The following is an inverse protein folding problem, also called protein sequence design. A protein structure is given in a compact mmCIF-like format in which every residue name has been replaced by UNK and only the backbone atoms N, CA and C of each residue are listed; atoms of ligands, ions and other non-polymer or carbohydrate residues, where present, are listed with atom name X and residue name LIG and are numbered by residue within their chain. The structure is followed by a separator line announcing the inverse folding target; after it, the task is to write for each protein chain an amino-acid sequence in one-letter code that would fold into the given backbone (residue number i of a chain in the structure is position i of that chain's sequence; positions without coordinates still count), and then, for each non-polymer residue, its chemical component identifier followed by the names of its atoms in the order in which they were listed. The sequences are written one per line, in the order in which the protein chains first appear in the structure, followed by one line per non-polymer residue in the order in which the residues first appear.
data_IF_463100615126
#
_entry.id   IF_463100615126
#
_cell.length_a   1.000
_cell.length_b   1.000
_cell.length_c   1.000
_cell.angle_alpha   90.00
_cell.angle_beta   90.00
_cell.angle_gamma   90.00
#
_symmetry.space_group_name_H-M   'P 1'
#
loop_
_entity.id
_entity.type
_entity.pdbx_description
1 polymer ?
#
# COMPACT_ATOMS: atom_id res chain seq x y z
N UNK A 1 -29.52 14.84 -10.08
CA UNK A 1 -29.14 15.54 -9.07
C UNK A 1 -27.94 14.25 -8.44
N UNK A 2 -26.51 14.73 -8.15
CA UNK A 2 -25.56 14.39 -7.81
C UNK A 2 -25.20 15.14 -6.25
N UNK A 3 -24.58 13.64 -5.55
CA UNK A 3 -24.39 14.09 -4.36
C UNK A 3 -23.03 13.54 -4.02
N UNK A 4 -21.56 14.66 -3.16
CA UNK A 4 -20.46 13.64 -2.91
C UNK A 4 -20.46 13.82 -1.33
N UNK A 5 -19.93 12.89 -1.30
CA UNK A 5 -19.94 12.62 0.59
C UNK A 5 -18.15 12.14 1.16
N UNK A 6 -17.88 12.51 1.90
CA UNK A 6 -16.85 12.50 2.65
C UNK A 6 -16.48 12.08 4.36
N UNK A 7 -15.77 11.16 4.63
CA UNK A 7 -15.62 10.81 6.33
C UNK A 7 -14.49 11.84 6.37
N UNK A 8 -13.91 12.95 5.61
CA UNK A 8 -12.58 14.03 5.96
C UNK A 8 -13.98 15.34 7.08
N UNK A 9 -12.86 15.57 7.86
CA UNK A 9 -13.91 16.80 8.57
C UNK A 9 -13.97 18.17 7.38
N UNK A 10 -15.32 19.10 7.58
CA UNK A 10 -15.08 19.72 7.12
C UNK A 10 -14.21 20.72 6.81
N UNK A 11 -13.36 20.92 7.77
CA UNK A 11 -11.91 21.77 7.13
C UNK A 11 -11.07 21.67 6.76
N UNK A 12 -10.87 19.92 6.26
CA UNK A 12 -9.93 19.33 5.54
C UNK A 12 -10.51 19.34 4.07
N UNK A 13 -11.98 19.28 3.84
CA UNK A 13 -12.64 19.12 2.54
C UNK A 13 -12.60 20.19 2.25
N UNK A 14 -12.88 21.68 2.74
CA UNK A 14 -13.10 23.00 2.22
C UNK A 14 -11.85 23.30 1.88
N UNK A 15 -10.38 22.90 2.51
CA UNK A 15 -9.26 23.53 2.62
C UNK A 15 -8.60 22.45 1.02
N UNK A 16 -8.86 21.47 0.73
CA UNK A 16 -8.93 20.55 -0.16
C UNK A 16 -9.21 21.10 -1.58
N UNK A 17 -10.32 21.09 -1.76
CA UNK A 17 -11.62 22.36 -2.77
C UNK A 17 -11.00 23.60 -3.00
N UNK A 18 -10.74 24.66 -1.90
CA UNK A 18 -9.74 25.78 -1.87
C UNK A 18 -8.21 25.62 -2.93
N UNK A 19 -7.70 24.46 -2.55
CA UNK A 19 -6.23 24.77 -2.62
C UNK A 19 -6.12 24.09 -4.43
N UNK A 20 -7.08 22.79 -4.72
CA UNK A 20 -6.92 22.41 -6.11
C UNK A 20 -8.08 22.89 -6.88
N UNK A 21 -8.74 24.11 -6.52
CA UNK A 21 -9.96 24.46 -7.63
C UNK A 21 -10.59 23.48 -8.23
N UNK A 22 -10.62 22.58 -7.43
CA UNK A 22 -11.74 21.89 -8.38
C UNK A 22 -13.70 21.79 -8.35
N UNK A 23 -14.28 22.11 -9.33
CA UNK A 23 -15.31 22.61 -9.08
C UNK A 23 -15.99 20.99 -9.16
N UNK A 24 -17.12 20.25 -8.69
CA UNK A 24 -17.64 19.32 -8.80
C UNK A 24 -19.11 19.84 -8.46
N UNK A 25 -19.85 19.75 -9.52
CA UNK A 25 -21.42 19.86 -10.02
C UNK A 25 -22.50 19.01 -8.99
N UNK A 26 -22.29 19.30 -7.90
CA UNK A 26 -22.51 18.13 -6.72
C UNK A 26 -22.94 18.43 -5.02
N UNK A 27 -23.90 17.92 -4.38
CA UNK A 27 -24.29 18.61 -3.58
C UNK A 27 -22.88 17.98 -2.57
N UNK A 28 -21.84 18.64 -1.66
CA UNK A 28 -21.22 18.14 -0.61
C UNK A 28 -21.68 18.01 0.56
N UNK A 29 -21.55 16.72 0.84
CA UNK A 29 -21.91 16.09 2.19
C UNK A 29 -20.78 15.95 3.07
N UNK A 30 -20.82 15.99 4.88
CA UNK A 30 -19.51 15.45 5.66
C UNK A 30 -20.50 14.39 6.51
N UNK A 31 -19.51 13.54 6.73
CA UNK A 31 -19.76 12.24 6.86
C UNK A 31 -18.96 11.75 8.05
N UNK A 32 -18.22 12.06 9.08
CA UNK A 32 -17.13 11.68 9.98
C UNK A 32 -17.22 10.71 11.09
N UNK A 33 -18.53 10.49 10.98
CA UNK A 33 -19.25 9.64 11.87
C UNK A 33 -18.70 7.88 10.97
N UNK A 34 -19.15 8.25 9.36
CA UNK A 34 -18.92 7.12 8.86
C UNK A 34 -20.46 6.40 9.33
N UNK A 35 -21.67 6.67 9.12
CA UNK A 35 -23.64 6.22 9.50
C UNK A 35 -23.15 5.67 8.20
N UNK A 36 -23.01 6.80 7.26
CA UNK A 36 -23.65 6.90 5.66
C UNK A 36 -23.03 5.24 4.88
N UNK A 37 -21.43 5.30 4.75
CA UNK A 37 -20.60 4.22 4.73
C UNK A 37 -21.25 2.81 5.00
N UNK A 38 -20.95 2.56 6.01
CA UNK A 38 -21.86 1.26 6.79
C UNK A 38 -23.25 0.98 6.78
N UNK A 39 -24.29 2.21 6.40
CA UNK A 39 -25.43 1.80 6.36
C UNK A 39 -25.89 1.13 4.61
N UNK A 40 -24.70 1.94 3.69
CA UNK A 40 -24.54 1.47 1.97
C UNK A 40 -24.18 0.25 2.10
N UNK A 41 -23.42 -0.19 3.02
CA UNK A 41 -22.12 -1.35 3.02
C UNK A 41 -21.27 -0.75 1.92
N UNK A 42 -20.46 0.64 2.07
CA UNK A 42 -19.55 1.07 1.52
C UNK A 42 -18.02 0.67 2.44
N UNK A 43 -17.45 -0.72 1.59
CA UNK A 43 -15.80 -1.21 2.60
C UNK A 43 -14.53 -0.45 1.65
N UNK A 44 -15.04 0.01 0.68
CA UNK A 44 -13.63 0.48 -0.06
C UNK A 44 -13.85 1.99 -0.20
N UNK A 45 -13.32 2.98 -1.00
CA UNK A 45 -13.48 4.13 -1.35
C UNK A 45 -12.21 4.16 -2.66
N UNK A 46 -13.17 4.54 -4.06
CA UNK A 46 -14.49 4.98 -4.30
C UNK A 46 -15.29 4.42 -4.57
N UNK A 47 -16.68 4.17 -3.81
CA UNK A 47 -17.94 4.21 -3.83
C UNK A 47 -18.75 4.64 -4.53
N UNK A 48 -19.61 4.43 -5.29
CA UNK A 48 -20.78 5.15 -5.43
C UNK A 48 -22.27 4.66 -5.51
N UNK A 49 -23.17 5.07 -5.58
CA UNK A 49 -24.74 4.31 -5.11
C UNK A 49 -25.67 5.27 -5.67
N UNK A 50 -26.67 4.59 -6.44
CA UNK A 50 -27.84 4.97 -7.20
C UNK A 50 -28.66 4.80 -6.86
N UNK A 51 -29.47 6.01 -6.40
CA UNK A 51 -31.05 5.65 -5.90
C UNK A 51 -31.61 6.09 -6.72
N UNK A 52 -32.88 5.98 -6.55
CA UNK A 52 -33.96 6.21 -7.34
C UNK A 52 -35.08 7.38 -6.91
N UNK A 53 -35.68 7.95 -7.61
CA UNK A 53 -37.11 8.71 -7.15
C UNK A 53 -38.32 8.40 -5.99
N UNK A 54 -38.05 7.30 -6.04
CA UNK A 54 -38.76 5.84 -4.41
C UNK A 54 -37.71 5.71 -3.50
N UNK A 55 -36.65 7.01 -3.99
CA UNK A 55 -35.61 6.06 -2.70
C UNK A 55 -34.70 4.76 -2.60
N UNK A 56 -35.36 3.97 -3.67
CA UNK A 56 -34.56 2.36 -3.40
C UNK A 56 -32.96 3.01 -4.24
N UNK A 57 -32.55 2.24 -3.54
CA UNK A 57 -30.82 1.56 -4.08
C UNK A 57 -31.11 0.97 -5.20
N UNK A 58 -30.38 1.58 -6.83
CA UNK A 58 -30.87 0.80 -8.13
C UNK A 58 -29.20 0.38 -8.75
N UNK A 59 -28.41 0.97 -8.24
CA UNK A 59 -27.21 0.47 -7.96
C UNK A 59 -26.43 0.75 -7.52
N UNK A 60 -24.97 -0.07 -6.87
CA UNK A 60 -23.63 0.21 -5.94
C UNK A 60 -22.75 -0.40 -6.22
N UNK A 61 -21.32 0.19 -6.15
CA UNK A 61 -20.09 -0.68 -6.46
C UNK A 61 -19.31 0.62 -6.74
N UNK A 62 -18.11 0.08 -7.30
CA UNK A 62 -16.66 0.97 -7.84
C UNK A 62 -17.17 1.94 -8.82
N UNK A 63 -16.74 3.33 -8.50
CA UNK A 63 -17.60 4.15 -9.23
C UNK A 63 -17.07 3.87 -10.75
N UNK A 64 -15.96 3.75 -11.08
CA UNK A 64 -15.22 2.89 -12.12
C UNK A 64 -16.06 2.29 -13.22
N UNK A 65 -16.78 1.22 -12.19
CA UNK A 65 -17.71 0.12 -12.91
C UNK A 65 -19.59 1.00 -13.39
N UNK A 66 -19.24 2.50 -12.83
CA UNK A 66 -20.78 3.12 -13.23
C UNK A 66 -20.47 3.42 -14.83
N UNK A 67 -21.09 2.60 -15.67
CA UNK A 67 -21.43 3.10 -17.27
C UNK A 67 -22.74 3.82 -17.52
N UNK A 68 -22.68 4.39 -18.72
CA UNK A 68 -23.90 5.20 -19.30
C UNK A 68 -24.69 4.34 -19.48
N UNK A 69 -24.58 3.25 -19.79
CA UNK A 69 -25.47 2.15 -20.71
C UNK A 69 -26.20 1.96 -18.92
N UNK A 70 -25.35 1.72 -17.90
CA UNK A 70 -26.14 1.12 -16.87
C UNK A 70 -26.75 2.35 -16.14
N UNK A 71 -26.83 3.22 -16.16
CA UNK A 71 -27.82 4.71 -16.03
C UNK A 71 -28.44 4.56 -16.70
N UNK A 72 -29.07 4.48 -18.13
CA UNK A 72 -30.10 4.15 -19.30
C UNK A 72 -31.10 3.34 -18.48
N UNK A 73 -30.12 1.79 -18.04
CA UNK A 73 -30.89 0.88 -17.45
C UNK A 73 -31.89 1.00 -16.48
N UNK A 74 -31.62 1.90 -15.45
CA UNK A 74 -31.65 2.55 -14.34
C UNK A 74 -33.30 2.72 -14.45
N UNK A 75 -32.47 4.22 -15.61
CA UNK A 75 -33.63 5.31 -16.30
C UNK A 75 -34.61 4.69 -16.54
N UNK A 76 -34.76 3.49 -17.53
CA UNK A 76 -35.62 3.25 -18.46
C UNK A 76 -36.57 2.20 -17.92
N UNK A 77 -35.76 1.70 -17.02
CA UNK A 77 -36.48 -0.27 -16.32
C UNK A 77 -36.27 0.26 -15.07
N UNK A 78 -37.19 0.51 -14.23
CA UNK A 78 -37.18 0.30 -12.64
C UNK A 78 -37.50 -1.00 -12.20
N UNK A 79 -36.54 -2.12 -12.79
CA UNK A 79 -36.68 -3.29 -12.03
C UNK A 79 -35.50 -3.89 -10.97
N UNK A 80 -35.46 -4.50 -10.59
CA UNK A 80 -34.44 -5.21 -9.16
C UNK A 80 -33.17 -4.92 -9.24
N UNK A 81 -32.50 -4.62 -7.78
CA UNK A 81 -31.25 -3.53 -6.97
C UNK A 81 -30.26 -4.56 -8.41
N UNK A 82 -29.23 -4.01 -8.95
CA UNK A 82 -28.19 -4.46 -10.26
C UNK A 82 -26.94 -4.32 -9.10
N UNK A 83 -26.81 -4.88 -8.39
CA UNK A 83 -25.56 -5.29 -8.04
C UNK A 83 -23.91 -5.14 -9.22
N UNK A 84 -22.71 -4.69 -8.78
CA UNK A 84 -21.96 -4.82 -9.38
C UNK A 84 -21.24 -6.44 -10.46
N UNK A 85 -21.87 -7.21 -9.02
CA UNK A 85 -21.90 -8.41 -8.99
C UNK A 85 -22.72 -9.59 -9.87
N UNK A 86 -23.43 -9.28 -10.50
CA UNK A 86 -25.05 -9.55 -11.04
C UNK A 86 -25.09 -9.97 -12.50
N UNK A 87 -23.36 -9.11 -12.83
CA UNK A 87 -23.38 -9.11 -14.73
C UNK A 87 -22.44 -10.75 -14.97
N UNK A 88 -22.10 -11.26 -13.59
CA UNK A 88 -21.83 -12.58 -13.80
C UNK A 88 -22.84 -13.90 -13.20
N UNK A 89 -23.43 -14.65 -13.80
CA UNK A 89 -24.94 -15.74 -13.32
C UNK A 89 -25.65 -15.49 -12.17
N UNK A 90 -26.86 -15.41 -12.71
CA UNK A 90 -27.79 -15.46 -12.42
C UNK A 90 -27.93 -17.10 -11.65
N UNK A 91 -27.32 -17.62 -10.17
CA UNK A 91 -28.99 -18.30 -9.65
C UNK A 91 -28.74 -18.23 -8.08
N UNK A 92 -29.98 -17.44 -7.34
CA UNK A 92 -30.83 -18.09 -6.40
C UNK A 92 -30.14 -17.20 -4.98
N UNK A 93 -30.59 -16.25 -4.60
CA UNK A 93 -30.69 -16.38 -3.27
C UNK A 93 -32.16 -16.57 -2.60
N UNK A 94 -32.06 -17.33 -1.50
CA UNK A 94 -32.79 -17.69 -0.67
C UNK A 94 -32.09 -18.84 0.06
N UNK A 95 -31.29 -18.59 1.34
CA UNK A 95 -30.94 -19.54 2.63
C UNK A 95 -29.76 -18.64 3.35
N UNK A 96 -30.48 -16.96 3.47
CA UNK A 96 -29.83 -17.20 4.99
C UNK A 96 -30.56 -17.13 6.11
N UNK A 97 -29.36 -18.48 6.41
CA UNK A 97 -28.97 -18.96 8.00
C UNK A 97 -28.95 -20.50 8.09
N UNK A 98 -27.79 -20.33 8.28
CA UNK A 98 -26.20 -21.20 8.29
C UNK A 98 -25.74 -21.96 6.62
N UNK A 99 -25.21 -20.80 6.73
CA UNK A 99 -23.93 -20.90 5.15
C UNK A 99 -22.76 -21.47 6.11
N UNK A 100 -22.42 -22.81 5.62
CA UNK A 100 -21.44 -23.59 5.78
C UNK A 100 -20.43 -22.79 6.14
N UNK A 101 -19.35 -22.87 6.97
CA UNK A 101 -18.31 -22.86 7.15
C UNK A 101 -17.38 -22.70 5.64
N UNK A 102 -17.08 -21.47 4.83
CA UNK A 102 -16.35 -21.58 3.69
C UNK A 102 -15.44 -22.37 3.96
N UNK A 103 -15.21 -23.90 2.50
CA UNK A 103 -14.26 -24.33 3.28
C UNK A 103 -12.74 -23.44 3.10
N UNK A 104 -12.05 -23.82 3.91
CA UNK A 104 -10.34 -23.16 4.40
C UNK A 104 -10.10 -23.04 3.17
N UNK A 105 -9.62 -21.86 2.76
CA UNK A 105 -8.70 -21.89 1.81
C UNK A 105 -7.63 -22.63 1.56
N UNK A 106 -7.63 -23.01 0.12
CA UNK A 106 -5.93 -23.86 -0.06
C UNK A 106 -5.09 -23.49 -0.55
N UNK A 107 -3.54 -23.43 0.49
CA UNK A 107 -2.84 -22.83 0.22
C UNK A 107 -2.21 -22.69 -1.45
N UNK A 108 -2.69 -21.61 -2.21
CA UNK A 108 -2.39 -21.13 -3.72
C UNK A 108 -0.97 -20.19 -3.67
N UNK A 109 -0.04 -20.29 -4.76
CA UNK A 109 0.81 -19.85 -5.11
C UNK A 109 0.90 -19.53 -6.58
N UNK A 110 0.59 -18.32 -7.29
CA UNK A 110 0.82 -18.24 -8.90
C UNK A 110 1.52 -16.94 -8.77
N UNK A 111 2.21 -16.89 -10.30
CA UNK A 111 2.91 -16.40 -10.67
C UNK A 111 3.28 -15.92 -11.82
N UNK A 112 2.86 -14.96 -12.21
CA UNK A 112 3.21 -14.71 -13.96
C UNK A 112 4.60 -13.25 -14.31
N UNK A 113 5.35 -13.86 -15.18
CA UNK A 113 6.04 -13.06 -15.72
C UNK A 113 5.81 -12.57 -16.91
N UNK A 114 5.68 -10.96 -17.34
CA UNK A 114 5.31 -10.82 -18.26
C UNK A 114 7.24 -10.06 -18.67
N UNK A 115 7.08 -10.10 -20.51
CA UNK A 115 7.96 -9.64 -21.13
C UNK A 115 8.24 -8.14 -21.06
N UNK A 116 9.54 -7.54 -20.35
CA UNK A 116 9.97 -5.82 -19.85
C UNK A 116 9.22 -4.80 -20.51
N UNK A 117 8.73 -4.88 -21.83
CA UNK A 117 8.17 -4.11 -23.06
C UNK A 117 6.90 -3.60 -22.61
N UNK A 118 6.22 -4.68 -22.11
CA UNK A 118 4.36 -5.37 -21.80
C UNK A 118 3.62 -3.59 -21.08
N UNK A 119 3.18 -2.62 -21.02
CA UNK A 119 2.41 -1.21 -20.57
C UNK A 119 1.48 -1.84 -19.77
N UNK A 120 1.22 -2.31 -18.79
CA UNK A 120 -0.30 -2.94 -17.63
C UNK A 120 0.08 -1.89 -16.74
N UNK A 121 -1.20 -1.78 -16.08
CA UNK A 121 -1.86 -1.11 -14.96
C UNK A 121 -1.18 -1.97 -14.01
N UNK A 122 -0.21 -0.97 -12.99
CA UNK A 122 0.44 -1.43 -11.67
C UNK A 122 -0.65 -1.19 -10.68
N UNK A 123 -1.21 -2.31 -10.02
CA UNK A 123 -2.17 -2.20 -8.84
C UNK A 123 -2.02 -3.68 -7.90
N UNK A 124 -2.33 -3.34 -6.58
CA UNK A 124 -2.11 -4.69 -5.61
C UNK A 124 -2.94 -4.42 -4.81
N UNK A 125 -3.13 -5.71 -3.76
CA UNK A 125 -4.04 -5.72 -2.54
C UNK A 125 -3.21 -6.43 -1.67
N UNK A 126 -2.77 -5.94 -0.37
CA UNK A 126 -2.92 -6.80 0.74
C UNK A 126 -3.83 -7.22 1.55
N UNK A 127 -4.47 -8.24 1.67
CA UNK A 127 -6.11 -8.59 2.54
C UNK A 127 -5.83 -9.52 3.60
N UNK A 128 -5.53 -9.07 4.84
CA UNK A 128 -5.95 -10.14 5.58
C UNK A 128 -7.38 -10.61 6.39
N UNK A 129 -7.63 -11.58 6.73
CA UNK A 129 -9.32 -11.81 7.49
C UNK A 129 -9.23 -11.15 8.94
N UNK A 130 -10.21 -10.66 9.05
CA UNK A 130 -10.38 -10.00 10.37
C UNK A 130 -10.11 -11.33 11.88
N UNK A 131 -10.38 -12.42 11.19
CA UNK A 131 -10.39 -13.70 12.07
C UNK A 131 -9.05 -14.42 11.98
N UNK A 132 -7.71 -13.51 10.90
CA UNK A 132 -6.34 -13.87 10.42
C UNK A 132 -6.16 -15.70 10.08
N UNK A 133 -7.63 -15.62 9.45
CA UNK A 133 -7.47 -17.48 9.32
C UNK A 133 -7.18 -17.42 7.23
N UNK A 134 -7.06 -16.23 6.87
CA UNK A 134 -5.74 -16.44 5.72
C UNK A 134 -4.92 -15.22 5.52
N UNK A 135 -3.99 -15.11 4.50
CA UNK A 135 -3.19 -14.07 4.34
C UNK A 135 -3.04 -13.83 2.49
N UNK A 136 -3.41 -12.77 2.12
CA UNK A 136 -3.80 -12.88 0.63
C UNK A 136 -2.98 -11.90 0.37
N UNK A 137 -2.01 -12.00 -1.27
CA UNK A 137 -1.20 -10.76 -1.60
C UNK A 137 -1.52 -10.88 -3.35
N UNK A 138 -2.05 -10.05 -3.71
CA UNK A 138 -2.31 -9.69 -5.14
C UNK A 138 -1.76 -8.53 -5.11
N UNK A 139 -0.42 -8.73 -6.51
CA UNK A 139 0.29 -7.50 -7.24
C UNK A 139 0.41 -7.87 -8.57
N UNK A 140 -0.07 -6.79 -9.29
CA UNK A 140 -0.05 -6.99 -10.90
C UNK A 140 1.07 -5.89 -11.24
N UNK A 141 1.89 -6.63 -12.41
CA UNK A 141 2.79 -5.67 -12.89
C UNK A 141 3.92 -4.95 -12.05
N UNK A 142 4.56 -5.39 -11.30
CA UNK A 142 5.31 -4.82 -10.17
C UNK A 142 7.01 -4.99 -10.81
N UNK A 143 7.32 -4.23 -10.75
CA UNK A 143 8.58 -4.43 -11.38
C UNK A 143 9.43 -5.92 -10.40
N UNK A 144 10.51 -6.80 -10.27
CA UNK A 144 10.53 -8.02 -9.27
C UNK A 144 11.25 -7.04 -8.58
N UNK A 145 12.35 -6.55 -9.06
CA UNK A 145 13.41 -5.90 -7.67
C UNK A 145 12.27 -4.58 -6.96
N UNK A 146 11.10 -4.41 -6.85
CA UNK A 146 10.44 -3.39 -6.17
C UNK A 146 9.86 -4.75 -5.00
N UNK A 147 8.81 -5.50 -5.91
CA UNK A 147 8.11 -6.42 -4.69
C UNK A 147 9.09 -7.20 -3.92
N UNK A 148 10.68 -7.46 -4.70
CA UNK A 148 11.23 -8.16 -3.26
C UNK A 148 11.79 -7.10 -2.17
N UNK A 149 12.02 -5.79 -2.96
CA UNK A 149 12.56 -4.83 -1.62
C UNK A 149 11.09 -4.54 -0.77
N UNK A 150 9.94 -4.82 -1.32
CA UNK A 150 8.56 -4.45 -0.34
C UNK A 150 8.65 -6.01 0.72
N UNK A 151 8.99 -7.04 0.07
CA UNK A 151 8.76 -8.44 1.48
C UNK A 151 10.34 -8.25 1.66
N UNK A 152 11.51 -7.56 1.87
CA UNK A 152 12.74 -7.97 2.07
C UNK A 152 12.77 -6.88 3.44
N UNK A 153 12.21 -5.55 3.01
CA UNK A 153 11.94 -4.02 4.45
C UNK A 153 13.22 -3.59 3.53
N UNK A 154 13.86 -3.63 2.66
CA UNK A 154 15.15 -2.85 2.10
C UNK A 154 15.26 -1.86 0.99
N UNK A 155 15.07 -1.20 0.29
CA UNK A 155 15.11 -0.32 -0.46
C UNK A 155 15.99 -0.74 -1.57
N UNK A 156 15.29 -1.11 -2.92
CA UNK A 156 15.61 -1.60 -4.23
C UNK A 156 17.08 -0.24 -4.24
N UNK A 157 16.56 0.46 -4.22
CA UNK A 157 17.70 2.13 -4.75
C UNK A 157 18.59 2.14 -4.54
N UNK A 158 18.61 1.19 -2.97
CA UNK A 158 19.88 1.90 -2.21
C UNK A 158 20.98 0.74 -1.63
N UNK A 159 20.24 -0.39 -1.31
CA UNK A 159 20.47 -1.87 -0.69
C UNK A 159 21.03 -2.99 -1.32
N UNK A 160 20.15 -2.70 -2.66
CA UNK A 160 20.10 -4.29 -3.86
C UNK A 160 22.12 -4.22 -4.25
N UNK A 161 22.22 -5.51 -4.28
CA UNK A 161 23.79 -6.24 -5.56
C UNK A 161 23.22 -6.82 -5.84
N UNK A 162 23.31 -6.93 -7.51
CA UNK A 162 22.93 -7.91 -7.80
C UNK A 162 23.89 -8.03 -9.33
N UNK A 163 23.81 -9.23 -10.25
CA UNK A 163 24.53 -9.62 -10.91
C UNK A 163 23.74 -9.01 -12.71
N UNK A 164 22.51 -9.15 -12.22
CA UNK A 164 21.30 -8.29 -13.60
C UNK A 164 20.50 -7.88 -13.24
N UNK A 165 20.25 -6.26 -13.23
CA UNK A 165 19.88 -5.17 -13.01
C UNK A 165 18.54 -5.47 -13.93
N UNK A 166 18.68 -6.14 -15.01
CA UNK A 166 17.53 -5.95 -16.50
C UNK A 166 16.60 -7.21 -15.86
N UNK A 167 16.78 -8.24 -14.62
CA UNK A 167 16.02 -9.29 -14.51
C UNK A 167 15.35 -8.68 -13.28
N UNK A 168 15.53 -7.59 -12.38
CA UNK A 168 14.81 -6.61 -11.56
C UNK A 168 14.24 -5.78 -11.69
N UNK A 169 14.48 -5.47 -13.33
CA UNK A 169 13.21 -4.67 -13.88
C UNK A 169 12.32 -5.25 -14.51
N UNK A 170 12.03 -6.53 -14.48
CA UNK A 170 11.26 -7.17 -15.22
C UNK A 170 9.62 -7.48 -14.23
N UNK A 171 8.67 -6.99 -14.81
CA UNK A 171 7.50 -7.17 -14.46
C UNK A 171 6.81 -7.98 -14.37
N UNK A 172 6.46 -8.60 -13.26
CA UNK A 172 5.63 -9.73 -12.32
C UNK A 172 4.44 -9.15 -11.86
N UNK A 173 3.53 -10.15 -12.37
CA UNK A 173 2.62 -10.30 -11.05
C UNK A 173 1.91 -12.09 -10.77
N UNK A 174 1.71 -11.37 -9.02
CA UNK A 174 1.86 -12.41 -7.79
C UNK A 174 0.27 -12.24 -7.27
N UNK A 175 0.27 -13.65 -7.10
CA UNK A 175 -1.04 -14.19 -6.37
C UNK A 175 -0.71 -14.81 -5.77
N UNK A 176 -0.93 -14.36 -3.89
CA UNK A 176 -0.27 -15.52 -3.42
C UNK A 176 -1.69 -15.48 -2.29
N UNK A 177 -2.35 -16.71 -1.83
CA UNK A 177 -3.03 -16.98 -0.63
C UNK A 177 -2.86 -18.18 -0.16
N UNK A 178 -2.65 -17.82 1.82
CA UNK A 178 -1.86 -18.40 2.67
C UNK A 178 -2.99 -18.63 3.46
N UNK A 179 -3.60 -19.98 3.52
CA UNK A 179 -4.56 -20.17 4.93
C UNK A 179 -3.59 -20.26 6.20
N UNK A 180 -4.31 -19.57 7.42
CA UNK A 180 -3.63 -20.12 8.20
C UNK A 180 -3.82 -21.54 9.40
N UNK A 181 -5.04 -22.35 8.77
CA UNK A 181 -5.19 -23.50 8.97
C UNK A 181 -4.65 -24.80 9.08
N UNK A 182 -3.72 -25.72 9.96
CA UNK A 182 -3.35 -26.26 10.11
C UNK A 182 -1.69 -26.82 10.04
N UNK A 183 -0.84 -27.31 10.31
CA UNK A 183 0.43 -27.01 9.98
C UNK A 183 0.98 -25.38 10.06
N UNK A 184 0.49 -24.66 10.08
CA UNK A 184 1.58 -23.17 10.35
C UNK A 184 2.53 -23.49 11.61
N UNK A 185 2.74 -24.37 12.31
CA UNK A 185 3.95 -24.13 13.33
C UNK A 185 5.09 -24.87 12.57
N UNK A 186 4.70 -26.05 11.79
CA UNK A 186 5.32 -26.86 10.90
C UNK A 186 6.02 -25.94 9.89
N UNK A 187 5.34 -25.30 9.16
CA UNK A 187 5.84 -24.54 7.90
C UNK A 187 6.60 -22.61 8.66
N UNK A 188 6.00 -22.41 10.01
CA UNK A 188 6.35 -21.65 10.31
C UNK A 188 7.93 -21.74 10.80
N UNK A 189 8.42 -23.31 11.64
CA UNK A 189 9.42 -23.70 11.69
C UNK A 189 10.36 -23.77 10.32
N UNK A 190 9.74 -24.09 9.52
CA UNK A 190 10.42 -24.42 8.14
C UNK A 190 10.98 -22.61 7.61
N UNK A 191 10.60 -21.35 7.82
CA UNK A 191 10.60 -20.29 7.32
C UNK A 191 11.30 -19.42 8.30
N UNK A 192 10.88 -19.67 9.43
CA UNK A 192 11.58 -18.56 10.39
C UNK A 192 12.37 -18.19 10.07
N UNK A 193 13.36 -18.33 9.71
CA UNK A 193 14.45 -17.67 10.19
C UNK A 193 15.55 -17.82 8.54
N UNK A 194 14.75 -18.27 7.22
CA UNK A 194 15.61 -18.62 6.51
C UNK A 194 16.42 -17.32 5.54
N UNK A 195 15.92 -16.62 5.21
CA UNK A 195 16.62 -15.30 5.02
C UNK A 195 16.36 -13.84 6.28
N UNK A 196 14.93 -13.35 6.61
CA UNK A 196 15.12 -12.80 7.39
C UNK A 196 14.45 -13.38 8.84
N UNK A 197 14.90 -13.06 9.84
CA UNK A 197 14.39 -13.40 11.25
C UNK A 197 13.06 -12.98 11.59
N UNK A 198 12.51 -14.36 12.13
CA UNK A 198 11.01 -13.97 12.65
C UNK A 198 10.33 -13.56 11.11
N UNK A 199 10.01 -13.98 10.52
CA UNK A 199 9.18 -13.33 9.16
C UNK A 199 9.12 -14.82 8.18
N UNK A 200 8.29 -15.61 8.64
CA UNK A 200 7.99 -17.23 7.82
C UNK A 200 7.68 -16.94 6.78
N UNK A 201 6.39 -16.10 6.34
CA UNK A 201 5.65 -15.89 5.37
C UNK A 201 6.57 -14.96 4.35
N UNK A 202 7.21 -14.23 4.89
CA UNK A 202 7.79 -13.26 3.62
C UNK A 202 9.37 -14.49 2.79
N UNK A 203 9.63 -14.95 4.21
CA UNK A 203 10.85 -15.92 3.57
C UNK A 203 9.97 -17.17 2.75
N UNK A 204 8.96 -17.48 3.07
CA UNK A 204 8.08 -18.66 1.73
C UNK A 204 8.10 -18.08 0.51
N UNK A 205 7.55 -16.28 0.50
CA UNK A 205 7.38 -16.08 -0.41
C UNK A 205 8.99 -16.21 -1.62
N UNK A 206 9.80 -15.19 -0.44
CA UNK A 206 11.26 -15.19 -0.73
C UNK A 206 11.73 -16.55 -1.93
N UNK A 207 11.40 -17.59 -0.98
CA UNK A 207 11.85 -18.92 -1.21
C UNK A 207 11.01 -19.32 -2.84
N UNK A 208 9.65 -19.20 -2.58
CA UNK A 208 8.89 -19.45 -4.17
C UNK A 208 9.47 -18.53 -4.66
N UNK A 209 10.02 -17.60 -4.86
CA UNK A 209 10.06 -16.42 -6.17
C UNK A 209 11.68 -16.92 -6.71
N UNK A 210 12.81 -16.71 -5.56
CA UNK A 210 14.29 -18.03 -5.73
C UNK A 210 13.85 -18.56 -6.69
N UNK A 211 13.28 -19.80 -6.39
CA UNK A 211 12.96 -20.74 -7.34
C UNK A 211 12.62 -20.70 -8.48
N UNK A 212 11.49 -20.07 -8.95
CA UNK A 212 10.58 -19.21 -10.14
C UNK A 212 11.55 -18.77 -10.95
N UNK A 213 12.56 -17.63 -10.30
CA UNK A 213 13.44 -16.65 -11.33
C UNK A 213 14.81 -17.60 -11.33
N UNK A 214 14.81 -18.33 -10.60
CA UNK A 214 16.36 -19.11 -10.19
C UNK A 214 17.80 -18.14 -10.25
N UNK A 215 17.32 -17.31 -9.00
CA UNK A 215 18.65 -16.50 -8.07
C UNK A 215 18.68 -17.63 -6.82
N UNK A 216 19.91 -16.47 -6.21
CA UNK A 216 20.08 -17.26 -4.78
C UNK A 216 19.74 -15.53 -4.31
N UNK A 217 19.23 -15.65 -2.88
CA UNK A 217 18.81 -14.34 -2.22
C UNK A 217 18.84 -14.38 -0.88
N UNK A 218 20.14 -13.57 -0.50
CA UNK A 218 20.82 -13.45 0.46
C UNK A 218 20.65 -12.12 1.37
N UNK A 219 20.90 -11.91 3.09
CA UNK A 219 20.82 -11.14 3.02
C UNK A 219 22.79 -10.59 3.87
N UNK A 220 23.20 -9.61 3.48
CA UNK A 220 24.46 -9.81 4.10
C UNK A 220 24.80 -8.25 4.53
N UNK A 221 25.79 -8.26 5.40
CA UNK A 221 26.81 -7.01 6.23
C UNK A 221 27.50 -6.60 5.67
N UNK A 222 27.71 -5.48 5.32
CA UNK A 222 28.98 -4.49 4.31
C UNK A 222 29.32 -3.08 5.14
N UNK A 223 30.29 -3.14 5.61
CA UNK A 223 30.80 -1.99 5.77
C UNK A 223 31.18 -1.01 5.04
N UNK A 224 30.15 -0.24 5.07
CA UNK A 224 30.18 1.71 4.13
C UNK A 224 29.50 2.69 4.70
N UNK A 225 29.74 3.55 3.70
CA UNK A 225 29.32 4.81 3.85
C UNK A 225 27.94 4.64 3.97
N UNK A 226 27.02 5.76 4.75
CA UNK A 226 26.11 5.63 5.02
C UNK A 226 25.39 6.74 5.67
N UNK A 227 24.13 7.02 5.66
CA UNK A 227 23.22 8.34 6.25
C UNK A 227 23.05 7.85 8.12
N UNK A 228 23.29 8.41 9.47
CA UNK A 228 22.30 8.11 10.27
C UNK A 228 20.95 9.22 10.40
N UNK A 229 19.81 9.08 10.31
CA UNK A 229 19.04 10.35 10.59
C UNK A 229 19.30 10.31 12.29
N UNK A 230 19.66 11.93 12.89
CA UNK A 230 19.55 12.46 14.39
C UNK A 230 18.43 13.52 14.22
N UNK A 231 18.37 13.19 15.63
CA UNK A 231 17.48 14.56 16.06
C UNK A 231 18.72 14.86 16.82
N UNK A 232 17.99 16.85 16.37
CA UNK A 232 19.27 17.53 16.28
C UNK A 232 18.18 18.77 17.31
N UNK A 233 17.18 18.96 17.72
CA UNK A 233 16.46 20.00 17.70
C UNK A 233 14.62 18.96 18.48
N UNK A 234 14.58 18.33 19.53
CA UNK A 234 13.47 17.34 20.01
C UNK A 234 11.74 18.43 19.91
N UNK A 235 12.26 19.36 20.78
CA UNK A 235 11.58 20.86 20.61
C UNK A 235 10.90 21.60 19.35
N UNK A 236 11.61 21.24 18.22
CA UNK A 236 11.43 21.53 16.85
C UNK A 236 10.81 20.60 16.36
N UNK A 237 11.23 19.65 16.36
CA UNK A 237 10.45 17.95 16.08
C UNK A 237 9.37 18.31 16.32
N UNK A 238 9.09 18.42 18.12
CA UNK A 238 7.79 18.06 18.52
C UNK A 238 6.08 19.02 17.97
N UNK A 239 6.68 20.03 17.42
CA UNK A 239 5.91 21.06 16.66
C UNK A 239 5.45 20.87 15.50
N UNK A 240 5.94 19.19 14.66
CA UNK A 240 5.80 18.45 13.63
C UNK A 240 4.70 17.20 13.52
N UNK A 241 4.75 17.03 15.08
CA UNK A 241 3.69 15.61 15.14
C UNK A 241 2.67 15.85 14.66
N UNK A 242 2.33 14.93 13.70
CA UNK A 242 1.24 14.10 12.98
C UNK A 242 0.35 14.39 14.17
N UNK A 243 -1.08 15.70 13.72
CA UNK A 243 -2.38 15.65 14.41
C UNK A 243 -3.34 14.69 13.92
N UNK A 244 -3.07 13.92 12.40
CA UNK A 244 -3.82 13.37 12.15
C UNK A 244 -3.65 11.21 12.88
N UNK A 245 -4.62 10.92 13.33
CA UNK A 245 -4.51 9.85 13.90
C UNK A 245 -5.27 8.74 12.91
N UNK A 246 -4.47 7.76 12.45
CA UNK A 246 -4.61 6.82 11.80
C UNK A 246 -5.15 6.93 10.24
N UNK A 247 -4.03 7.93 9.92
CA UNK A 247 -4.13 8.49 8.25
C UNK A 247 -2.78 8.83 8.21
N UNK A 248 -2.26 7.77 7.22
CA UNK A 248 -0.48 7.78 6.66
C UNK A 248 -0.39 8.17 4.78
N UNK A 249 0.15 9.10 4.95
CA UNK A 249 0.25 9.67 3.49
C UNK A 249 1.28 10.48 2.85
N UNK A 250 2.04 10.01 1.72
CA UNK A 250 3.27 10.37 0.96
C UNK A 250 2.74 10.68 -0.30
N UNK A 251 2.67 12.67 -0.49
CA UNK A 251 2.69 12.87 -2.16
C UNK A 251 3.98 13.48 -2.58
N UNK A 252 3.98 13.12 -3.42
CA UNK A 252 5.36 13.41 -4.72
C UNK A 252 5.24 13.90 -5.93
N UNK A 253 4.26 14.84 -5.58
CA UNK A 253 3.58 15.35 -6.95
C UNK A 253 4.53 16.75 -7.16
N UNK A 254 5.51 16.94 -6.32
CA UNK A 254 6.31 18.62 -6.64
C UNK A 254 7.75 17.76 -6.59
N UNK A 255 7.95 16.33 -6.91
CA UNK A 255 9.47 15.77 -7.00
C UNK A 255 9.92 16.57 -7.33
N UNK A 256 10.99 16.68 -6.97
CA UNK A 256 12.23 16.24 -5.89
C UNK A 256 11.63 16.77 -4.10
N UNK A 257 10.47 17.78 -4.31
CA UNK A 257 10.19 18.28 -3.42
C UNK A 257 8.84 17.34 -2.78
N UNK A 258 8.59 16.65 -1.64
CA UNK A 258 7.08 15.29 -1.05
C UNK A 258 7.00 15.72 0.32
N UNK A 259 5.73 15.83 0.61
CA UNK A 259 4.99 15.81 1.81
C UNK A 259 5.13 14.30 2.33
N UNK A 260 5.41 14.03 3.46
CA UNK A 260 5.17 13.18 4.25
C UNK A 260 3.76 13.42 5.42
N UNK A 261 3.21 12.56 5.65
CA UNK A 261 1.45 12.99 6.76
C UNK A 261 1.82 11.55 7.55
N UNK A 262 2.06 11.69 8.87
CA UNK A 262 1.08 10.69 9.82
C UNK A 262 1.88 9.73 10.04
N UNK A 263 3.36 9.64 9.43
CA UNK A 263 4.69 8.40 9.63
C UNK A 263 5.17 8.49 10.39
N UNK A 264 5.62 7.34 11.05
CA UNK A 264 6.64 7.41 12.09
C UNK A 264 8.02 7.65 11.50
N UNK A 265 9.17 8.13 12.77
CA UNK A 265 10.40 8.50 11.68
C UNK A 265 10.62 7.04 11.27
N UNK A 266 10.59 5.91 11.60
CA UNK A 266 11.78 4.70 10.92
C UNK A 266 10.70 4.35 9.14
N UNK A 267 9.34 5.14 9.00
CA UNK A 267 8.89 4.93 7.70
C UNK A 267 9.21 5.75 6.92
N UNK A 268 9.38 7.27 7.71
CA UNK A 268 10.12 8.05 6.88
C UNK A 268 11.53 8.00 6.36
N UNK A 269 12.86 7.73 7.25
CA UNK A 269 13.19 7.07 6.76
C UNK A 269 13.79 6.18 5.89
N UNK A 270 12.54 5.19 5.33
CA UNK A 270 12.38 3.97 4.17
C UNK A 270 12.40 4.56 3.24
N UNK A 271 11.14 5.87 3.29
CA UNK A 271 11.18 6.58 1.86
C UNK A 271 12.26 7.23 1.67
N UNK A 272 12.66 8.14 2.55
CA UNK A 272 13.71 9.12 2.25
C UNK A 272 15.12 8.29 1.17
N UNK A 273 15.12 7.09 2.37
CA UNK A 273 16.52 6.05 1.44
C UNK A 273 16.06 5.70 -0.43
N UNK A 274 14.98 5.51 -0.30
CA UNK A 274 14.10 5.00 -1.78
C UNK A 274 14.34 6.56 -2.52
N UNK A 275 13.92 7.17 -1.85
CA UNK A 275 13.50 8.55 -2.78
C UNK A 275 14.82 9.47 -3.37
N UNK A 276 15.69 9.47 -2.18
CA UNK A 276 16.85 10.12 -2.05
C UNK A 276 18.30 8.69 -2.64
N UNK A 277 17.92 7.70 -2.79
CA UNK A 277 18.93 6.86 -3.60
C UNK A 277 20.14 6.86 -3.03
N UNK A 278 20.04 6.84 -1.30
CA UNK A 278 21.33 7.06 -0.40
C UNK A 278 20.89 6.32 0.69
N UNK A 279 21.89 4.96 1.56
CA UNK A 279 21.66 4.22 2.95
C UNK A 279 21.03 4.66 3.74
N UNK A 280 20.20 5.52 4.37
CA UNK A 280 19.89 5.80 5.45
C UNK A 280 19.17 5.38 6.31
N UNK A 281 20.03 4.88 8.01
CA UNK A 281 19.82 4.23 9.12
C UNK A 281 19.15 5.41 10.35
N UNK A 282 18.16 4.94 10.66
CA UNK A 282 17.25 5.09 11.51
C UNK A 282 17.59 4.11 12.92
N UNK A 283 17.78 4.78 14.43
CA UNK A 283 18.04 4.39 15.22
C UNK A 283 17.37 4.93 16.34
N UNK A 284 16.21 6.51 16.01
CA UNK A 284 15.25 6.76 16.57
C UNK A 284 14.38 6.05 17.17
N UNK A 285 14.23 5.63 18.62
CA UNK A 285 13.04 5.26 19.61
C UNK A 285 12.13 6.16 19.48
N UNK A 286 11.08 5.89 18.55
CA UNK A 286 10.23 7.15 18.77
C UNK A 286 8.94 6.32 17.85
N UNK A 287 7.94 6.69 19.03
CA UNK A 287 6.74 5.90 18.52
C UNK A 287 5.73 7.14 18.16
N UNK A 288 6.23 8.37 18.16
CA UNK A 288 4.84 9.30 17.32
C UNK A 288 4.89 9.52 15.77
N UNK A 289 4.10 9.69 15.47
CA UNK A 289 3.64 10.15 13.89
C UNK A 289 4.28 11.87 13.33
N UNK A 290 4.82 11.92 12.54
CA UNK A 290 5.24 13.03 11.75
C UNK A 290 4.73 13.91 10.67
N UNK A 291 4.76 14.89 10.61
CA UNK A 291 4.26 15.26 9.48
C UNK A 291 5.26 16.49 8.63
N UNK A 292 6.06 15.58 7.92
CA UNK A 292 7.42 16.86 7.28
C UNK A 292 7.17 17.13 5.45
N UNK A 293 7.44 17.97 5.39
CA UNK A 293 7.98 18.63 4.01
C UNK A 293 9.58 18.69 3.46
N UNK A 294 10.14 18.23 3.06
CA UNK A 294 11.06 17.67 2.27
C UNK A 294 11.55 17.52 1.22
N UNK A 295 12.93 18.31 0.76
CA UNK A 295 13.18 18.65 -0.54
C UNK A 295 14.44 17.72 -0.87
N UNK A 296 14.33 16.89 -1.61
CA UNK A 296 15.94 15.55 -1.39
C UNK A 296 16.49 16.27 -3.20
N UNK A 297 16.59 17.02 -3.32
CA UNK A 297 17.62 17.85 -4.70
C UNK A 297 18.70 17.92 -4.11
N UNK A 298 19.24 17.46 -3.07
CA UNK A 298 20.56 17.23 -3.44
C UNK A 298 20.95 17.12 -1.56
N UNK A 299 21.95 16.54 -1.16
CA UNK A 299 22.25 16.28 0.31
C UNK A 299 21.90 17.84 1.03
N UNK A 300 22.73 18.80 0.45
CA UNK A 300 22.40 20.13 1.39
C UNK A 300 21.36 20.56 1.59
N UNK A 301 20.49 20.74 0.44
CA UNK A 301 18.78 21.06 0.60
C UNK A 301 18.18 20.23 1.65
N UNK A 302 18.33 18.69 1.40
CA UNK A 302 17.70 18.13 2.12
C UNK A 302 18.20 17.77 3.81
N UNK A 303 19.27 18.12 4.12
CA UNK A 303 19.85 18.57 5.69
C UNK A 303 19.21 19.89 5.75
N UNK A 304 19.35 20.80 4.89
CA UNK A 304 18.37 22.41 5.65
C UNK A 304 16.97 21.70 5.53
N UNK A 305 15.84 21.07 4.89
CA UNK A 305 14.67 21.10 4.69
C UNK A 305 14.47 20.20 6.14
N UNK A 306 15.40 19.40 6.63
CA UNK A 306 15.65 18.21 7.59
C UNK A 306 15.68 19.29 9.16
N UNK A 307 16.30 20.23 9.12
CA UNK A 307 17.10 21.03 10.01
C UNK A 307 15.97 21.90 10.42
N UNK A 308 14.82 22.27 9.33
CA UNK A 308 13.64 22.92 9.87
C UNK A 308 12.79 22.08 10.62
N UNK A 309 12.90 20.57 10.52
CA UNK A 309 11.93 19.67 11.09
C UNK A 309 12.93 19.41 12.31
N UNK A 310 13.74 19.89 13.10
CA UNK A 310 14.73 19.05 14.01
C UNK A 310 15.36 17.98 13.85
N UNK A 311 15.72 17.67 12.52
CA UNK A 311 16.50 16.60 12.18
C UNK A 311 17.84 16.68 11.57
N UNK A 312 18.29 15.83 10.81
CA UNK A 312 19.44 15.64 10.31
C UNK A 312 20.11 14.75 9.67
N UNK A 313 20.35 14.30 8.59
CA UNK A 313 21.51 13.25 8.42
C UNK A 313 22.81 13.36 8.44
N UNK A 314 23.36 12.57 9.00
CA UNK A 314 25.05 12.84 9.35
C UNK A 314 25.63 11.65 8.71
N UNK A 315 26.84 11.90 8.33
CA UNK A 315 27.27 10.86 7.33
C UNK A 315 28.48 9.74 8.57
N UNK A 316 28.36 9.12 8.26
CA UNK A 316 28.93 7.67 9.18
C UNK A 316 29.77 6.54 8.23
N UNK A 317 30.48 5.93 8.78
CA UNK A 317 30.51 4.13 8.17
C UNK A 317 30.20 3.77 9.15
N UNK A 318 29.55 2.33 8.82
CA UNK A 318 28.58 1.64 9.65
C UNK A 318 28.51 0.21 8.72
N UNK A 319 28.26 -1.03 9.59
CA UNK A 319 27.55 -2.17 9.46
C UNK A 319 26.12 -1.69 8.83
N UNK A 320 26.10 -2.26 7.42
CA UNK A 320 24.60 -2.37 6.38
C UNK A 320 24.63 -3.81 6.17
N UNK A 321 23.31 -3.80 6.71
CA UNK A 321 22.52 -4.98 6.08
C UNK A 321 21.72 -4.90 3.88
N UNK A 322 22.31 -5.25 3.85
CA UNK A 322 22.31 -5.22 2.16
C UNK A 322 21.24 -6.81 1.51
N UNK A 323 20.83 -6.47 0.64
CA UNK A 323 20.06 -7.80 -0.26
C UNK A 323 20.76 -8.08 -1.26
N UNK A 324 21.23 -9.12 -1.48
CA UNK A 324 22.08 -9.91 -2.70
C UNK A 324 21.68 -10.69 -3.30
N UNK A 325 21.30 -10.57 -4.83
CA UNK A 325 20.48 -11.34 -5.39
C UNK A 325 20.94 -11.46 -6.59
N UNK A 326 21.93 -13.09 -6.84
CA UNK A 326 22.21 -13.62 -7.46
C UNK A 326 21.85 -14.21 -8.54
N UNK A 327 21.54 -13.86 -9.58
CA UNK A 327 20.91 -14.67 -10.95
C UNK A 327 21.56 -15.45 -11.89
N UNK A 328 21.25 -17.20 -11.63
CA UNK A 328 21.81 -18.20 -12.85
C UNK A 328 21.29 -18.14 -14.12
#
# INVERSE_FOLDING_TARGET
MFATITDEPELTATTFFKRTQKKVNAIKLIDTSKITSKLFGAFSIPFCVVIDQKNIVRWKGNTADLTDQILQEIINSPSPIVTAEDNKTNTLLTAALSAPKKPAPITYFKFSAIKGTESGYAGGSSRGSAQSDYYEITKNNILLGDFLGELSGYSRAARFITNDSLKLKQLVSVDYISPFSRGYEQFAKEYEDRFIPKKPRTNYLLFLLQNTFNFDFKIIEKEMNAYEMVVINQKKLDNFKSLQKGHSSFSDDYFPKFEIVGYKLNAISQQLESSFKKIILNNIVNEDNYDLSLDITNLKTLNQTLAFHGLQLKEINAMVKMVEIDFK
#
